data_IF_539285151116
#
_entry.id   IF_539285151116
#
_cell.length_a   1.000
_cell.length_b   1.000
_cell.length_c   1.000
_cell.angle_alpha   90.00
_cell.angle_beta   90.00
_cell.angle_gamma   90.00
#
_symmetry.space_group_name_H-M   'P 1'
#
loop_
_entity.id
_entity.type
_entity.pdbx_description
1 polymer ?
#
# COMPACT_ATOMS: atom_id res chain seq x y z
N UNK A 1 -15.87 -5.43 -26.32
CA UNK A 1 -14.90 -6.58 -25.85
C UNK A 1 -14.68 -5.56 -24.00
N UNK A 2 -15.34 -6.35 -22.94
CA UNK A 2 -15.35 -6.09 -22.17
C UNK A 2 -14.15 -6.41 -21.16
N UNK A 3 -12.98 -5.04 -20.95
CA UNK A 3 -11.71 -5.40 -20.54
C UNK A 3 -12.07 -5.84 -18.82
N UNK A 4 -12.15 -7.23 -18.97
CA UNK A 4 -12.23 -8.02 -17.39
C UNK A 4 -11.30 -6.64 -16.55
N UNK A 5 -12.06 -5.92 -15.43
CA UNK A 5 -11.46 -5.46 -14.79
C UNK A 5 -10.32 -6.03 -14.10
N UNK A 6 -9.43 -4.58 -13.93
CA UNK A 6 -8.29 -5.25 -12.41
C UNK A 6 -8.73 -6.13 -11.63
N UNK A 7 -8.41 -7.14 -10.99
CA UNK A 7 -8.96 -7.29 -9.78
C UNK A 7 -7.48 -7.86 -9.07
N UNK A 8 -7.96 -7.66 -7.26
CA UNK A 8 -6.45 -7.26 -6.66
C UNK A 8 -5.83 -9.18 -6.65
N UNK A 9 -6.81 -10.19 -7.09
CA UNK A 9 -5.77 -10.91 -7.15
C UNK A 9 -4.64 -11.37 -7.96
N UNK A 10 -4.74 -10.33 -9.16
CA UNK A 10 -4.51 -10.55 -10.31
C UNK A 10 -3.29 -8.88 -9.71
N UNK A 11 -3.55 -8.19 -8.91
CA UNK A 11 -2.60 -7.13 -7.94
C UNK A 11 -1.60 -8.38 -7.00
N UNK A 12 -2.17 -9.09 -6.31
CA UNK A 12 -1.31 -9.87 -5.27
C UNK A 12 -0.43 -10.98 -6.08
N UNK A 13 -0.65 -11.77 -7.20
CA UNK A 13 -0.02 -12.30 -8.38
C UNK A 13 1.41 -11.41 -8.56
N UNK A 14 1.56 -10.43 -8.68
CA UNK A 14 2.32 -9.60 -9.41
C UNK A 14 3.21 -9.05 -8.19
N UNK A 15 3.17 -8.93 -6.61
CA UNK A 15 3.99 -8.77 -5.77
C UNK A 15 3.57 -9.10 -4.38
N UNK A 16 3.90 -10.48 -4.66
CA UNK A 16 2.93 -11.34 -3.72
C UNK A 16 3.77 -10.88 -1.99
N UNK A 17 5.00 -10.54 -1.98
CA UNK A 17 5.71 -10.27 -0.56
C UNK A 17 5.15 -8.98 -0.14
N UNK A 18 5.02 -7.99 -0.77
CA UNK A 18 4.71 -6.36 -0.51
C UNK A 18 2.65 -6.41 -0.34
N UNK A 19 2.18 -7.56 -0.90
CA UNK A 19 0.54 -7.84 -0.44
C UNK A 19 0.48 -8.82 0.81
N UNK A 20 1.47 -9.19 1.23
CA UNK A 20 1.52 -10.22 2.47
C UNK A 20 1.90 -8.91 3.31
N UNK A 21 3.00 -8.33 3.67
CA UNK A 21 3.30 -7.52 4.55
C UNK A 21 1.61 -6.58 4.64
N UNK A 22 1.29 -6.10 3.54
CA UNK A 22 0.39 -4.72 4.27
C UNK A 22 -0.99 -5.68 4.80
N UNK A 23 -0.97 -7.05 4.46
CA UNK A 23 -2.16 -8.24 4.77
C UNK A 23 -1.64 -8.54 6.35
N UNK A 24 -0.71 -8.28 6.62
CA UNK A 24 -0.03 -8.83 8.27
C UNK A 24 -0.16 -7.44 9.00
N UNK A 25 0.07 -6.43 8.58
CA UNK A 25 0.04 -4.86 8.80
C UNK A 25 -1.63 -4.47 9.10
N UNK A 26 -2.32 -4.54 7.98
CA UNK A 26 -3.75 -3.92 8.69
C UNK A 26 -4.58 -5.04 9.20
N UNK A 27 -3.97 -6.31 9.44
CA UNK A 27 -4.41 -7.18 10.43
C UNK A 27 -4.44 -6.86 11.99
N UNK A 28 -2.82 -6.26 12.33
CA UNK A 28 -2.74 -5.90 13.47
C UNK A 28 -3.26 -4.32 13.91
N UNK A 29 -3.62 -3.56 12.83
CA UNK A 29 -4.19 -2.58 12.88
C UNK A 29 -5.42 -2.01 11.74
N UNK A 30 -6.24 -3.39 12.17
CA UNK A 30 -7.52 -2.63 10.86
C UNK A 30 -8.16 -1.50 10.50
N UNK A 31 -7.98 -0.38 11.57
CA UNK A 31 -8.58 0.96 11.40
C UNK A 31 -7.40 2.22 10.53
N UNK A 32 -6.40 1.61 10.13
CA UNK A 32 -4.91 2.22 9.34
C UNK A 32 -5.34 1.92 7.83
N UNK A 33 -5.39 3.17 7.60
CA UNK A 33 -5.39 2.87 5.79
C UNK A 33 -4.09 3.91 5.19
N UNK A 34 -2.99 4.76 6.16
CA UNK A 34 -2.17 5.80 5.45
C UNK A 34 -1.01 4.67 5.18
N UNK A 35 -0.10 4.62 4.33
CA UNK A 35 1.06 3.92 3.73
C UNK A 35 2.15 5.26 3.73
N UNK A 36 3.27 4.89 3.53
CA UNK A 36 4.67 5.70 3.16
C UNK A 36 5.44 4.78 2.75
N UNK A 37 5.99 5.14 1.74
CA UNK A 37 7.49 4.64 1.03
C UNK A 37 8.56 5.16 1.93
N UNK A 38 9.70 4.64 2.34
CA UNK A 38 10.66 5.38 2.97
C UNK A 38 12.13 4.76 2.58
N UNK A 39 13.07 5.42 2.85
CA UNK A 39 14.64 4.58 3.09
C UNK A 39 14.51 4.03 4.46
N UNK A 40 15.17 3.32 4.75
CA UNK A 40 15.79 2.93 5.96
C UNK A 40 16.65 3.91 6.38
N UNK A 41 17.35 4.84 5.51
CA UNK A 41 18.94 5.78 5.61
C UNK A 41 18.14 7.23 6.15
N UNK A 42 16.70 7.40 6.50
CA UNK A 42 16.17 8.93 7.24
C UNK A 42 15.34 8.37 8.15
N UNK A 43 15.59 9.06 9.21
CA UNK A 43 14.28 9.32 9.98
C UNK A 43 13.22 10.31 9.99
N UNK A 44 12.36 9.45 10.09
CA UNK A 44 10.84 10.33 9.77
C UNK A 44 10.29 10.31 10.97
N UNK A 45 10.07 11.97 11.13
CA UNK A 45 9.26 12.40 11.96
C UNK A 45 7.33 11.99 12.19
N UNK A 46 7.11 11.09 12.67
CA UNK A 46 5.52 10.73 12.15
C UNK A 46 4.60 11.97 13.36
N UNK A 47 3.55 11.83 12.34
CA UNK A 47 2.29 12.74 13.24
C UNK A 47 1.71 11.86 14.02
N UNK A 48 0.40 12.57 14.29
CA UNK A 48 -0.45 11.49 15.07
C UNK A 48 -0.81 10.41 14.05
N UNK A 49 -1.60 10.78 12.98
CA UNK A 49 -1.97 9.92 12.03
C UNK A 49 -1.16 8.28 12.04
N UNK A 50 -1.95 7.11 12.04
CA UNK A 50 -1.11 5.91 12.23
C UNK A 50 -0.87 5.75 10.66
N UNK A 51 0.07 4.86 10.32
CA UNK A 51 0.52 5.06 9.31
C UNK A 51 1.02 3.35 9.06
N UNK A 52 1.25 3.35 8.20
CA UNK A 52 2.45 1.68 7.69
C UNK A 52 3.25 2.26 6.85
N UNK A 53 4.33 1.80 7.01
CA UNK A 53 5.93 2.12 6.45
C UNK A 53 6.61 0.69 5.69
N UNK A 54 6.71 1.17 4.41
CA UNK A 54 7.68 0.36 3.70
C UNK A 54 9.05 0.40 3.07
N UNK A 55 9.65 0.02 3.13
CA UNK A 55 10.98 0.50 3.30
C UNK A 55 11.86 0.31 1.46
N UNK A 56 12.04 1.46 1.14
CA UNK A 56 12.57 0.97 -0.48
C UNK A 56 14.04 -0.24 -0.96
N UNK A 57 14.36 -0.43 0.28
CA UNK A 57 15.71 -1.61 0.79
C UNK A 57 14.88 -2.92 0.94
N UNK A 58 13.57 -3.28 1.81
CA UNK A 58 12.90 -4.69 1.51
C UNK A 58 12.15 -5.12 0.75
N UNK A 59 11.60 -3.75 -0.76
CA UNK A 59 11.20 -4.16 -1.98
C UNK A 59 11.87 -3.12 -2.99
N UNK A 60 12.33 -4.28 -3.72
CA UNK A 60 13.32 -3.99 -5.01
C UNK A 60 11.75 -2.94 -6.35
N UNK A 61 11.71 -1.83 -6.39
CA UNK A 61 11.28 -1.23 -7.42
C UNK A 61 10.09 -0.83 -6.61
N UNK A 62 9.97 -0.49 -5.40
CA UNK A 62 8.32 -0.50 -4.94
C UNK A 62 7.83 0.84 -5.15
N UNK A 63 8.33 2.08 -5.45
CA UNK A 63 7.14 3.34 -6.05
C UNK A 63 6.61 2.65 -7.33
N UNK A 64 7.27 1.81 -8.17
CA UNK A 64 6.20 1.46 -9.34
C UNK A 64 5.51 0.26 -9.07
N UNK A 65 5.82 -0.37 -7.76
CA UNK A 65 4.60 -1.41 -7.53
C UNK A 65 3.47 -0.54 -6.16
N UNK A 66 4.18 0.58 -5.77
CA UNK A 66 2.50 1.23 -5.08
C UNK A 66 1.88 2.01 -6.76
N UNK A 67 2.69 2.57 -7.51
CA UNK A 67 2.10 3.05 -8.72
C UNK A 67 1.06 2.31 -9.35
N UNK A 68 1.58 0.59 -9.69
CA UNK A 68 0.97 -0.26 -9.60
C UNK A 68 -0.96 -0.71 -9.15
N UNK A 69 -0.34 -0.43 -7.59
CA UNK A 69 -1.35 -0.26 -6.87
C UNK A 69 -2.39 0.15 -6.93
N UNK A 70 -1.90 1.78 -7.33
CA UNK A 70 -3.23 2.91 -7.82
C UNK A 70 -4.05 2.73 -8.97
N UNK A 71 -2.84 1.84 -9.67
CA UNK A 71 -3.59 1.73 -10.99
C UNK A 71 -4.75 0.71 -10.98
N UNK A 72 -4.07 -0.22 -10.03
CA UNK A 72 -5.48 -1.32 -9.48
C UNK A 72 -6.64 -0.48 -8.58
N UNK A 73 -6.45 1.14 -8.44
CA UNK A 73 -7.82 1.37 -7.46
C UNK A 73 -7.42 0.74 -6.15
N UNK A 74 -6.42 0.08 -5.61
CA UNK A 74 -6.00 -0.39 -4.16
C UNK A 74 -5.78 0.28 -3.26
N UNK A 75 -5.23 1.63 -3.68
CA UNK A 75 -4.45 2.65 -3.43
C UNK A 75 -4.96 4.20 -3.68
N UNK A 76 -4.66 5.20 -3.01
CA UNK A 76 -5.41 6.61 -3.41
C UNK A 76 -3.69 7.57 -2.69
N UNK A 77 -3.27 8.32 -3.91
CA UNK A 77 -2.26 9.56 -3.42
C UNK A 77 -3.20 10.25 -2.48
N UNK A 78 -2.89 10.87 -1.20
CA UNK A 78 -2.64 11.65 -0.26
C UNK A 78 -1.59 12.73 0.14
N UNK A 79 -0.50 12.41 -0.27
CA UNK A 79 0.56 13.35 -0.09
C UNK A 79 0.49 14.78 -0.07
N UNK A 80 0.71 15.38 0.81
CA UNK A 80 0.50 16.91 1.41
C UNK A 80 1.87 17.45 1.59
N UNK A 81 2.99 16.94 1.15
CA UNK A 81 4.27 17.40 1.47
C UNK A 81 5.45 16.40 0.12
N UNK A 82 6.39 16.73 0.11
CA UNK A 82 7.30 15.73 -0.32
C UNK A 82 7.24 14.12 -0.31
N UNK A 83 7.27 13.92 0.33
CA UNK A 83 6.92 12.50 0.90
C UNK A 83 6.10 11.67 0.68
N UNK A 84 5.93 10.28 -0.56
CA UNK A 84 5.56 9.77 -0.59
C UNK A 84 4.24 9.19 -0.16
N UNK A 85 3.31 8.85 -0.22
CA UNK A 85 2.00 8.87 0.97
C UNK A 85 0.64 8.46 0.02
N UNK A 86 0.13 7.08 0.20
CA UNK A 86 -1.67 6.93 -0.01
C UNK A 86 -2.44 6.54 1.38
N UNK A 87 -3.04 6.39 1.02
CA UNK A 87 -4.36 5.57 1.60
C UNK A 87 -5.23 4.49 0.97
N UNK A 88 -5.33 2.99 1.75
CA UNK A 88 -5.99 1.85 1.26
C UNK A 88 -7.19 2.30 0.97
N UNK A 89 -7.89 1.97 -0.58
CA UNK A 89 -9.25 1.85 -0.20
C UNK A 89 -9.84 0.78 0.65
N UNK A 90 -10.94 1.10 0.83
CA UNK A 90 -11.86 0.35 1.59
C UNK A 90 -11.85 -1.37 0.78
N UNK A 91 -12.58 -0.68 -0.30
CA UNK A 91 -12.48 -2.49 -1.15
C UNK A 91 -10.77 -3.09 -1.11
N UNK A 92 -10.05 -2.50 -0.89
CA UNK A 92 -8.55 -3.34 -0.94
C UNK A 92 -8.77 -3.47 0.68
N UNK A 93 -8.78 -3.12 1.62
CA UNK A 93 -8.80 -3.13 2.59
C UNK A 93 -9.60 -4.34 3.07
N UNK A 94 -10.58 -4.58 2.86
CA UNK A 94 -12.07 -5.65 2.75
C UNK A 94 -10.59 -6.94 2.15
N UNK A 95 -10.75 -6.66 1.12
CA UNK A 95 -9.53 -7.80 0.23
C UNK A 95 -8.46 -8.29 1.46
N UNK A 96 -7.98 -7.48 1.96
CA UNK A 96 -6.35 -8.06 2.91
C UNK A 96 -6.85 -8.60 3.98
N UNK A 97 -8.53 -7.96 4.62
CA UNK A 97 -8.74 -8.42 5.92
C UNK A 97 -9.14 -9.93 5.64
N UNK A 98 -10.12 -10.45 4.20
CA UNK A 98 -10.20 -11.98 3.91
C UNK A 98 -11.85 -11.48 4.47
N UNK A 99 -12.60 -10.45 3.58
CA UNK A 99 -14.32 -9.82 3.74
C UNK A 99 -14.70 -10.37 2.56
#
# INVERSE_FOLDING_TARGET
MVRKGRDFAGLEAKMPELIKEMREDIRSKPFTREIIALSNAVTYNPGSIPFFYYYHEDHDELLAKLQICEHYSAIYDVRRNQVPRWNLTEDFAEYLLGM
#
